data_IF_132453266590
#
_entry.id   IF_132453266590
#
_cell.length_a   1.000
_cell.length_b   1.000
_cell.length_c   1.000
_cell.angle_alpha   90.00
_cell.angle_beta   90.00
_cell.angle_gamma   90.00
#
_symmetry.space_group_name_H-M   'P 1'
#
loop_
_entity.id
_entity.type
_entity.pdbx_description
1 polymer ?
#
# COMPACT_ATOMS: atom_id res chain seq x y z
N UNK A 1 -2.05 1.30 30.90
CA UNK A 1 -2.01 0.71 30.22
C UNK A 1 -2.44 1.11 28.71
N UNK A 2 -1.84 0.24 27.68
CA UNK A 2 -2.75 0.76 26.77
C UNK A 2 -3.67 -0.41 26.35
N UNK A 3 -4.12 0.27 26.20
CA UNK A 3 -5.84 -0.42 25.46
C UNK A 3 -5.50 -1.06 24.01
N UNK A 4 -5.30 -2.36 23.82
CA UNK A 4 -5.20 -3.05 22.19
C UNK A 4 -6.45 -3.27 21.85
N UNK A 5 -6.23 -3.13 20.53
CA UNK A 5 -7.49 -3.10 19.39
C UNK A 5 -6.72 -4.45 18.61
N UNK A 6 -8.16 -5.68 18.19
CA UNK A 6 -7.45 -6.56 17.26
C UNK A 6 -8.18 -5.84 15.67
N UNK A 7 -7.87 -5.89 14.81
CA UNK A 7 -7.91 -5.40 13.50
C UNK A 7 -7.63 -6.48 12.72
N UNK A 8 -8.20 -6.41 11.53
CA UNK A 8 -8.39 -7.22 10.45
C UNK A 8 -8.26 -6.32 9.23
N UNK A 9 -6.80 -6.87 8.63
CA UNK A 9 -6.34 -6.27 6.94
C UNK A 9 -6.81 -7.00 6.22
N UNK A 10 -7.62 -6.23 5.41
CA UNK A 10 -7.64 -7.27 3.80
C UNK A 10 -7.54 -6.85 2.48
N UNK A 11 -6.92 -7.30 1.81
CA UNK A 11 -6.58 -6.91 0.28
C UNK A 11 -7.20 -8.02 -0.52
N UNK A 12 -8.31 -7.76 -1.48
CA UNK A 12 -8.83 -8.61 -2.42
C UNK A 12 -7.82 -8.22 -3.86
N UNK A 13 -7.47 -9.45 -4.24
CA UNK A 13 -6.76 -9.55 -5.49
C UNK A 13 -8.07 -10.37 -6.41
N UNK A 14 -7.66 -10.36 -7.66
CA UNK A 14 -8.34 -10.99 -8.30
C UNK A 14 -8.98 -13.22 -7.92
N UNK A 15 -7.61 -13.61 -7.83
CA UNK A 15 -7.12 -14.69 -7.77
C UNK A 15 -7.10 -15.05 -6.50
N UNK A 16 -6.95 -14.12 -5.62
CA UNK A 16 -6.60 -14.45 -4.07
C UNK A 16 -7.01 -13.48 -3.05
N UNK A 17 -7.88 -13.53 -1.52
CA UNK A 17 -7.63 -12.54 -0.62
C UNK A 17 -6.75 -12.74 -0.02
N UNK A 18 -6.19 -11.54 0.52
CA UNK A 18 -4.91 -11.73 1.87
C UNK A 18 -5.60 -11.02 2.94
N UNK A 19 -5.86 -11.65 3.97
CA UNK A 19 -6.19 -11.36 5.84
C UNK A 19 -5.42 -11.54 6.69
N UNK A 20 -4.68 -10.65 7.08
CA UNK A 20 -3.76 -10.26 8.21
C UNK A 20 -4.56 -9.96 9.51
N UNK A 21 -4.50 -10.80 10.15
CA UNK A 21 -4.69 -9.62 11.76
C UNK A 21 -3.97 -8.88 12.47
N UNK A 22 -4.30 -8.29 12.69
CA UNK A 22 -2.98 -7.07 13.59
C UNK A 22 -3.66 -6.94 14.64
N UNK A 23 -2.85 -6.33 15.69
CA UNK A 23 -3.27 -5.86 17.13
C UNK A 23 -2.37 -4.50 17.30
N UNK A 24 -2.97 -3.59 17.57
CA UNK A 24 -2.84 -2.04 17.77
C UNK A 24 -3.10 -1.73 19.03
N UNK A 25 -2.47 -0.30 19.53
CA UNK A 25 -3.24 0.85 20.17
C UNK A 25 -4.30 1.29 19.20
N UNK A 26 -5.72 1.59 20.91
CA UNK A 26 -6.97 1.63 20.92
C UNK A 26 -7.09 2.79 20.21
N UNK A 27 -6.15 3.90 19.77
CA UNK A 27 -6.50 5.06 19.31
C UNK A 27 -5.45 4.53 17.91
N UNK A 28 -5.27 3.29 17.09
CA UNK A 28 -4.61 2.96 16.09
C UNK A 28 -5.51 3.75 14.88
N UNK A 29 -5.05 4.46 13.61
CA UNK A 29 -5.55 4.66 12.80
C UNK A 29 -5.32 3.97 11.29
N UNK A 30 -6.23 4.04 10.47
CA UNK A 30 -6.41 3.55 9.18
C UNK A 30 -4.78 2.63 8.65
N UNK A 31 -4.12 4.00 8.59
CA UNK A 31 -2.69 3.72 8.39
C UNK A 31 -1.54 3.27 8.77
N UNK A 32 -1.67 2.57 10.16
CA UNK A 32 -0.84 2.58 11.26
C UNK A 32 -0.86 0.54 11.44
N UNK A 33 -2.86 0.05 10.76
CA UNK A 33 -3.02 -1.07 11.01
C UNK A 33 -2.16 -1.54 8.97
N UNK A 34 -3.15 -0.74 8.43
CA UNK A 34 -2.34 -1.46 6.99
C UNK A 34 -0.57 -1.26 6.77
N UNK A 35 0.23 -0.28 7.53
CA UNK A 35 1.41 -0.43 7.72
C UNK A 35 2.26 -1.56 9.23
N UNK A 36 1.54 -2.18 9.80
CA UNK A 36 1.13 -3.31 10.64
C UNK A 36 0.74 -4.50 10.33
N UNK A 37 0.29 -4.42 8.85
CA UNK A 37 -0.10 -5.75 8.22
C UNK A 37 1.06 -6.43 7.15
N UNK A 38 2.09 -5.61 7.02
CA UNK A 38 3.32 -6.10 6.02
C UNK A 38 2.74 -6.09 4.61
N UNK A 39 0.98 -5.66 4.30
CA UNK A 39 1.32 -6.29 3.10
C UNK A 39 1.18 -5.20 2.05
N UNK A 40 1.90 -3.78 2.50
CA UNK A 40 2.41 -2.86 1.89
C UNK A 40 3.56 -3.26 1.31
N UNK A 41 4.53 -3.83 2.40
CA UNK A 41 5.75 -4.67 1.46
C UNK A 41 5.90 -5.76 0.85
N UNK A 42 5.03 -6.55 0.75
CA UNK A 42 4.20 -8.09 -0.17
C UNK A 42 3.85 -7.14 -1.06
N UNK A 43 3.54 -6.47 -1.11
CA UNK A 43 2.37 -5.62 -2.62
C UNK A 43 2.38 -4.32 -2.75
N UNK A 44 3.81 -3.71 -4.25
CA UNK A 44 4.08 -2.79 -4.14
C UNK A 44 3.36 -1.83 -5.17
N UNK A 45 2.30 -2.54 -5.13
CA UNK A 45 1.04 -1.71 -6.38
C UNK A 45 0.23 -1.24 -5.11
N UNK A 46 0.19 -1.46 -4.06
CA UNK A 46 -0.46 -0.67 -2.91
C UNK A 46 0.13 0.93 -2.76
N UNK A 47 -0.56 1.71 -2.91
CA UNK A 47 -0.17 3.33 -3.18
C UNK A 47 -0.85 3.75 -2.02
N UNK A 48 -0.41 4.47 -0.62
CA UNK A 48 -1.31 4.76 0.52
C UNK A 48 -1.71 6.20 -0.31
N UNK A 49 -1.24 6.91 -1.15
CA UNK A 49 -1.62 8.49 -1.68
C UNK A 49 -2.30 8.02 -2.36
N UNK A 50 -2.54 7.24 -3.25
CA UNK A 50 -3.95 7.25 -4.45
C UNK A 50 -4.81 5.68 -4.03
N UNK A 51 -4.71 4.71 -3.52
CA UNK A 51 -5.13 3.79 -2.67
C UNK A 51 -6.29 4.39 -1.79
N UNK A 52 -7.41 3.67 -2.20
CA UNK A 52 -8.41 4.00 -1.51
C UNK A 52 -8.51 2.88 -0.81
N UNK A 53 -9.30 3.42 0.69
CA UNK A 53 -9.27 2.50 1.64
C UNK A 53 -11.28 2.25 1.96
N UNK A 54 -10.94 0.96 2.24
CA UNK A 54 -12.43 1.07 3.49
C UNK A 54 -12.34 0.76 4.90
N UNK A 55 -13.60 0.85 5.73
CA UNK A 55 -13.70 0.05 6.93
C UNK A 55 -15.56 -0.64 6.41
N UNK A 56 -15.70 -1.74 6.64
CA UNK A 56 -16.72 -2.40 6.56
C UNK A 56 -17.71 -1.65 5.17
N UNK A 57 -16.78 -1.42 4.09
CA UNK A 57 -17.72 -1.56 3.10
C UNK A 57 -17.66 0.07 2.92
N UNK A 58 -17.20 0.78 4.28
CA UNK A 58 -17.37 2.36 3.70
C UNK A 58 -16.42 2.81 3.05
N UNK A 59 -15.50 3.66 2.51
CA UNK A 59 -14.96 4.35 2.48
C UNK A 59 -14.13 5.71 3.61
N UNK A 60 -12.78 5.28 3.80
CA UNK A 60 -12.47 6.18 4.57
C UNK A 60 -11.10 6.42 4.21
N UNK A 61 -10.46 7.73 5.23
CA UNK A 61 -9.07 8.03 5.25
C UNK A 61 -7.65 7.18 5.94
N UNK A 62 -6.75 7.49 5.82
CA UNK A 62 -6.00 6.73 6.38
C UNK A 62 -5.76 7.06 8.09
N UNK A 63 -6.44 8.83 8.39
CA UNK A 63 -5.88 9.45 9.47
C UNK A 63 -7.61 8.70 10.53
N UNK A 64 -8.28 7.79 9.64
CA UNK A 64 -9.39 7.63 10.73
C UNK A 64 -8.89 6.66 11.75
N UNK A 65 -9.39 6.86 12.53
CA UNK A 65 -9.33 5.52 14.12
C UNK A 65 -10.34 4.38 13.57
N UNK A 66 -9.22 3.32 14.53
CA UNK A 66 -10.61 2.04 14.19
C UNK A 66 -10.54 2.07 15.54
N UNK A 67 -11.42 0.79 15.74
CA UNK A 67 -11.91 0.19 16.73
C UNK A 67 -11.24 -1.21 16.73
N UNK A 68 -12.04 -1.88 18.08
CA UNK A 68 -11.86 -3.34 18.17
C UNK A 68 -12.60 -3.81 17.28
N UNK A 69 -12.21 -5.19 16.64
CA UNK A 69 -12.82 -6.35 15.01
C UNK A 69 -12.76 -5.35 14.32
N UNK A 70 -12.28 -4.11 14.08
CA UNK A 70 -12.35 -3.46 12.58
C UNK A 70 -11.70 -3.82 11.62
N UNK A 71 -12.49 -3.88 10.45
CA UNK A 71 -12.30 -5.03 9.12
C UNK A 71 -11.43 -3.38 8.06
N UNK A 72 -10.28 -3.37 8.30
CA UNK A 72 -9.76 -2.42 6.98
C UNK A 72 -10.06 -3.43 5.79
N UNK A 73 -9.99 -2.53 4.23
CA UNK A 73 -10.18 -2.88 3.11
C UNK A 73 -9.76 -2.27 2.52
N UNK A 74 -8.28 -2.90 1.57
CA UNK A 74 -7.13 -2.19 0.77
C UNK A 74 -8.40 -2.37 -0.59
N UNK A 75 -8.90 -1.05 -1.24
CA UNK A 75 -9.31 -1.32 -2.76
C UNK A 75 -8.66 -0.98 -4.26
N UNK A 76 -8.28 -1.65 -4.93
CA UNK A 76 -7.33 -1.82 -5.94
C UNK A 76 -7.46 -0.29 -6.81
N UNK A 77 -6.64 0.43 -6.92
CA UNK A 77 -6.19 1.31 -7.86
C UNK A 77 -6.92 1.23 -9.62
N UNK A 78 -7.98 1.48 -10.16
CA UNK A 78 -7.67 1.28 -11.75
C UNK A 78 -6.90 1.94 -12.40
N UNK A 79 -5.76 1.01 -13.23
CA UNK A 79 -4.48 0.85 -13.58
C UNK A 79 -4.57 2.17 -15.32
N UNK A 80 -4.29 3.48 -14.50
CA UNK A 80 -4.34 4.06 -15.97
C UNK A 80 -3.59 5.25 -15.39
N UNK A 81 -1.98 5.07 -14.74
CA UNK A 81 -0.95 6.16 -15.19
C UNK A 81 0.04 5.89 -15.71
N UNK A 82 0.13 6.01 -16.92
CA UNK A 82 1.46 6.12 -17.76
C UNK A 82 3.07 6.73 -17.49
N UNK A 83 2.72 7.81 -16.42
CA UNK A 83 3.88 8.67 -16.02
C UNK A 83 5.00 8.32 -15.21
N UNK A 84 4.73 7.14 -14.75
CA UNK A 84 5.60 6.68 -13.75
C UNK A 84 6.84 5.57 -14.33
N UNK A 85 6.59 5.07 -15.60
CA UNK A 85 7.18 3.92 -15.83
C UNK A 85 7.93 4.68 -17.41
N UNK A 86 7.75 6.33 -17.56
CA UNK A 86 8.58 7.13 -18.02
C UNK A 86 9.89 7.75 -17.39
N UNK A 87 9.74 7.89 -15.81
CA UNK A 87 10.63 8.46 -15.24
C UNK A 87 11.74 7.54 -14.63
N UNK A 88 11.45 5.91 -14.42
CA UNK A 88 12.62 5.21 -14.56
C UNK A 88 13.79 4.87 -15.55
N UNK A 89 12.87 4.91 -17.58
CA UNK A 89 13.37 4.76 -18.35
C UNK A 89 14.81 6.06 -18.48
N UNK A 90 14.58 6.91 -17.49
CA UNK A 90 15.57 8.26 -18.03
C UNK A 90 17.24 7.97 -17.20
N UNK A 91 16.72 6.89 -15.98
CA UNK A 91 17.90 7.37 -15.22
C UNK A 91 18.74 6.05 -15.88
N UNK A 92 18.27 5.07 -16.52
CA UNK A 92 19.00 3.78 -16.81
C UNK A 92 20.04 4.33 -18.82
N UNK A 93 19.86 5.47 -18.72
CA UNK A 93 20.40 5.90 -20.29
C UNK A 93 21.89 6.46 -19.66
N UNK A 94 22.40 6.49 -18.75
CA UNK A 94 24.10 6.92 -18.13
C UNK A 94 24.97 6.31 -17.99
N UNK A 95 25.08 5.35 -18.56
CA UNK A 95 26.31 4.53 -18.87
C UNK A 95 27.08 4.80 -20.06
N UNK A 96 27.67 5.84 -20.11
CA UNK A 96 28.65 6.33 -20.84
C UNK A 96 30.21 4.96 -21.45
N UNK A 97 30.19 4.19 -22.39
CA UNK A 97 31.14 3.73 -22.83
C UNK A 97 31.81 4.90 -24.28
N UNK A 98 32.76 5.55 -23.54
CA UNK A 98 33.86 6.06 -24.13
C UNK A 98 34.40 5.35 -24.80
N UNK A 99 34.75 5.20 -26.24
CA UNK A 99 35.94 4.46 -26.87
C UNK A 99 35.26 4.36 -28.79
N UNK A 100 35.52 5.10 -29.49
CA UNK A 100 37.13 5.12 -29.65
C UNK A 100 37.30 4.84 -31.20
N UNK A 101 38.53 6.19 -32.16
CA UNK A 101 39.13 5.25 -33.22
C UNK A 101 38.07 5.20 -34.73
N UNK A 102 38.58 6.28 -35.42
CA UNK A 102 39.26 5.72 -36.95
C UNK A 102 38.42 4.74 -37.77
N UNK A 103 37.41 5.31 -39.21
CA UNK A 103 38.53 5.52 -40.28
C UNK A 103 37.16 6.18 -41.17
#
# INVERSE_FOLDING_TARGET
MSEQISVEVCYALPERQELVKVKLPSNASVQQALEASGLLGKFPEISLEQGKFGVYGKLVRLDTSLHDQDRVEIYRALIADPKEVRRKRAEEGKVMKKGGGDL
#
